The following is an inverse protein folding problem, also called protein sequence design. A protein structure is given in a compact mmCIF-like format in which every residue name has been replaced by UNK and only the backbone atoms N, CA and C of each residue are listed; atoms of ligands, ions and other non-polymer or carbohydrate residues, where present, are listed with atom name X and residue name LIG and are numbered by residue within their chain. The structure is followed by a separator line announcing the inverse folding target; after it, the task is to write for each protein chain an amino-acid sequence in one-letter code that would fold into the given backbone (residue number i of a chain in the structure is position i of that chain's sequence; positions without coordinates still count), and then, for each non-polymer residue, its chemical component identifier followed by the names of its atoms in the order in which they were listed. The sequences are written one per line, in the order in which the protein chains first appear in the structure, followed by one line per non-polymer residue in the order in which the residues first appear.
data_IF_258587336830
#
_entry.id   IF_258587336830
#
_cell.length_a   1.000
_cell.length_b   1.000
_cell.length_c   1.000
_cell.angle_alpha   90.00
_cell.angle_beta   90.00
_cell.angle_gamma   90.00
#
_symmetry.space_group_name_H-M   'P 1'
#
loop_
_entity.id
_entity.type
_entity.pdbx_description
1 polymer ?
#
# COMPACT_ATOMS: atom_id res chain seq x y z
N UNK A 1 -17.53 -18.84 16.05
CA UNK A 1 -16.22 -18.79 14.90
C UNK A 1 -16.40 -17.53 14.46
N UNK A 2 -14.95 -16.91 14.62
CA UNK A 2 -14.67 -15.81 14.27
C UNK A 2 -14.00 -15.59 13.05
N UNK A 3 -14.89 -14.47 11.97
CA UNK A 3 -14.99 -13.64 10.82
C UNK A 3 -14.24 -12.76 11.05
N UNK A 4 -13.45 -12.77 10.17
CA UNK A 4 -11.95 -11.68 9.92
C UNK A 4 -12.18 -11.33 8.58
N UNK A 5 -12.90 -9.97 8.73
CA UNK A 5 -12.83 -9.17 6.80
C UNK A 5 -11.37 -9.32 6.75
N UNK A 6 -11.51 -9.34 5.23
CA UNK A 6 -10.35 -9.94 4.22
C UNK A 6 -10.02 -9.30 2.89
N UNK A 7 -9.75 -8.97 2.47
CA UNK A 7 -9.46 -7.83 1.39
C UNK A 7 -9.55 -9.40 0.10
N UNK A 8 -10.56 -8.91 -1.36
CA UNK A 8 -10.80 -10.20 -1.94
C UNK A 8 -9.59 -9.76 -3.62
N UNK A 9 -9.80 -10.74 -3.86
CA UNK A 9 -9.18 -10.47 -5.58
C UNK A 9 -9.84 -9.89 -6.26
N UNK A 10 -10.25 -9.23 -6.36
CA UNK A 10 -11.65 -8.63 -7.50
C UNK A 10 -11.11 -6.67 -6.89
N UNK A 11 -11.53 -6.83 -5.75
CA UNK A 11 -11.02 -5.39 -4.78
C UNK A 11 -9.30 -5.38 -5.02
N UNK A 12 -8.65 -6.31 -5.01
CA UNK A 12 -6.91 -6.16 -5.18
C UNK A 12 -6.72 -5.66 -6.63
N UNK A 13 -7.58 -6.43 -7.33
CA UNK A 13 -7.46 -6.15 -8.92
C UNK A 13 -7.77 -4.82 -9.56
N UNK A 14 -9.07 -4.84 -9.13
CA UNK A 14 -9.77 -3.15 -9.68
C UNK A 14 -8.84 -2.20 -8.97
N UNK A 15 -7.98 -1.94 -8.05
CA UNK A 15 -7.27 -1.46 -7.62
C UNK A 15 -6.00 -1.23 -7.92
N UNK A 16 -5.13 -2.21 -9.00
CA UNK A 16 -4.04 -2.44 -9.79
C UNK A 16 -4.33 -1.85 -10.78
N UNK A 17 -5.46 -2.06 -11.58
CA UNK A 17 -5.89 -1.74 -13.06
C UNK A 17 -6.42 -0.16 -12.44
N UNK A 18 -6.70 0.29 -11.54
CA UNK A 18 -7.09 1.88 -11.47
C UNK A 18 -5.66 2.45 -11.23
N UNK A 19 -4.63 2.27 -10.90
CA UNK A 19 -2.96 2.84 -10.59
C UNK A 19 -2.43 2.02 -12.30
N UNK A 20 -2.34 1.28 -12.46
CA UNK A 20 -2.01 1.24 -14.27
C UNK A 20 -2.76 2.19 -14.81
N UNK A 21 -4.30 2.60 -14.81
CA UNK A 21 -4.94 3.71 -15.75
C UNK A 21 -4.45 4.71 -15.55
N UNK A 22 -4.43 5.75 -13.67
CA UNK A 22 -3.64 6.74 -13.93
C UNK A 22 -2.55 6.80 -14.06
N UNK A 23 -1.21 5.86 -13.88
CA UNK A 23 0.31 6.02 -14.57
C UNK A 23 -0.13 6.27 -16.34
N UNK A 24 -0.72 5.86 -16.56
CA UNK A 24 -0.94 5.62 -18.15
C UNK A 24 -1.49 7.08 -18.58
N UNK A 25 -2.64 7.62 -18.18
CA UNK A 25 -3.06 8.90 -18.51
C UNK A 25 -2.37 10.30 -17.82
N UNK A 26 -1.05 10.05 -17.16
CA UNK A 26 -0.12 10.94 -16.58
C UNK A 26 1.05 10.47 -16.81
N UNK A 27 1.77 10.44 -17.99
CA UNK A 27 3.36 10.32 -18.42
C UNK A 27 4.13 11.30 -18.57
N UNK A 28 3.63 12.83 -18.06
CA UNK A 28 4.39 13.63 -17.25
C UNK A 28 4.38 13.38 -16.04
N UNK A 29 4.01 12.99 -14.86
CA UNK A 29 4.05 12.86 -13.48
C UNK A 29 4.59 11.25 -13.13
N UNK A 30 4.25 9.98 -13.67
CA UNK A 30 4.47 9.01 -13.58
C UNK A 30 5.54 8.43 -14.42
N UNK A 31 6.51 7.50 -14.00
CA UNK A 31 7.31 6.99 -14.21
C UNK A 31 6.60 5.64 -14.75
N UNK A 32 7.07 4.88 -16.21
CA UNK A 32 5.99 3.78 -16.56
C UNK A 32 6.57 2.19 -16.45
N UNK A 33 7.75 2.48 -15.29
CA UNK A 33 8.15 1.51 -14.90
C UNK A 33 8.17 1.29 -13.55
N UNK A 34 7.03 0.87 -12.58
CA UNK A 34 6.67 0.70 -11.42
C UNK A 34 6.37 -1.24 -10.92
N UNK A 35 6.11 -1.11 -9.87
CA UNK A 35 5.37 -2.09 -9.19
C UNK A 35 4.77 -1.79 -7.97
N UNK A 36 3.68 -3.09 -8.04
CA UNK A 36 2.86 -2.61 -7.18
C UNK A 36 2.47 -3.96 -6.37
N UNK A 37 2.08 -4.35 -5.28
CA UNK A 37 2.20 -5.40 -4.30
C UNK A 37 0.35 -4.75 -3.91
N UNK A 38 -0.75 -6.25 -4.34
CA UNK A 38 -1.55 -5.79 -2.84
C UNK A 38 -1.70 -7.22 -2.00
N UNK A 39 -1.82 -6.68 -0.86
CA UNK A 39 -1.71 -7.95 0.46
C UNK A 39 -2.85 -8.26 1.16
N UNK A 40 -3.35 -9.69 1.42
CA UNK A 40 -4.53 -9.54 2.30
C UNK A 40 -3.90 -8.88 3.69
N UNK A 41 -5.10 -9.66 4.73
CA UNK A 41 -4.50 -8.96 6.07
C UNK A 41 -3.75 -9.84 7.21
N UNK A 42 -3.41 -10.64 5.97
CA UNK A 42 -2.31 -11.71 6.87
C UNK A 42 -0.97 -11.46 6.10
N UNK A 43 -0.77 -10.41 5.68
CA UNK A 43 0.57 -10.28 4.58
C UNK A 43 0.82 -10.84 3.31
N UNK A 44 -0.29 -11.75 2.86
CA UNK A 44 0.29 -12.39 1.74
C UNK A 44 -0.16 -11.74 0.60
N UNK A 45 -0.01 -11.81 -0.75
CA UNK A 45 0.35 -11.45 -1.83
C UNK A 45 -1.30 -11.70 -2.73
N UNK A 46 -2.05 -10.54 -2.79
CA UNK A 46 -2.92 -10.97 -3.36
C UNK A 46 -3.01 -10.77 -5.10
N UNK A 47 -2.34 -9.93 -5.01
CA UNK A 47 -2.35 -8.81 -6.32
C UNK A 47 -0.93 -8.39 -6.70
N UNK A 48 -0.39 -8.71 -7.59
CA UNK A 48 1.44 -7.99 -7.82
C UNK A 48 1.00 -7.76 -9.64
N UNK A 49 1.55 -6.59 -9.81
CA UNK A 49 1.71 -5.94 -11.38
C UNK A 49 3.49 -5.54 -11.30
N UNK A 50 4.51 -6.19 -11.86
CA UNK A 50 5.11 -5.92 -12.33
C UNK A 50 5.62 -4.59 -14.20
N UNK A 51 5.68 -3.69 -14.36
CA UNK A 51 5.40 -2.76 -15.68
C UNK A 51 6.44 -3.74 -16.35
N UNK A 52 6.17 -3.82 -17.77
CA UNK A 52 7.19 -4.02 -18.45
C UNK A 52 8.21 -2.59 -18.30
N UNK A 53 9.97 -3.53 -18.60
CA UNK A 53 11.14 -2.93 -18.29
C UNK A 53 11.50 -2.06 -17.10
N UNK A 54 10.63 -2.35 -16.16
CA UNK A 54 10.84 -2.46 -14.39
C UNK A 54 12.19 -3.50 -14.08
N UNK A 55 13.51 -2.70 -13.36
CA UNK A 55 14.19 -3.68 -13.02
C UNK A 55 13.65 -4.21 -11.56
N UNK A 56 14.37 -5.65 -11.28
CA UNK A 56 13.98 -6.40 -10.02
C UNK A 56 13.41 -5.65 -8.78
N UNK A 57 13.87 -4.44 -8.62
CA UNK A 57 14.33 -3.37 -7.24
C UNK A 57 12.85 -3.38 -6.38
N UNK A 58 12.19 -2.52 -7.51
CA UNK A 58 10.99 -2.06 -7.32
C UNK A 58 9.61 -3.45 -6.62
N UNK A 59 10.07 -4.13 -7.38
CA UNK A 59 9.44 -5.55 -6.72
C UNK A 59 9.93 -5.50 -5.19
N UNK A 60 10.86 -5.82 -4.55
CA UNK A 60 11.01 -5.80 -3.33
C UNK A 60 10.62 -4.34 -2.25
N UNK A 61 11.48 -3.68 -2.86
CA UNK A 61 10.24 -1.92 -2.02
C UNK A 61 8.99 -2.15 -1.97
N UNK A 62 7.93 -2.92 -3.19
CA UNK A 62 7.13 -2.95 -3.31
C UNK A 62 5.99 -3.69 -1.67
N UNK A 63 7.28 -5.09 -2.15
CA UNK A 63 6.53 -6.05 -1.38
C UNK A 63 7.03 -5.65 0.34
N UNK A 64 7.47 -4.79 0.55
CA UNK A 64 7.90 -4.46 2.27
C UNK A 64 7.13 -3.30 2.22
N UNK A 65 6.53 -2.18 1.69
CA UNK A 65 5.96 -1.59 1.62
C UNK A 65 4.43 -1.81 2.23
N UNK A 66 4.09 -2.89 1.24
CA UNK A 66 2.60 -3.39 1.48
C UNK A 66 2.69 -4.53 2.79
N UNK A 67 3.94 -5.01 2.95
CA UNK A 67 4.05 -5.71 4.19
C UNK A 67 4.13 -4.88 5.60
N UNK A 68 4.73 -3.98 5.23
CA UNK A 68 4.95 -3.06 6.99
C UNK A 68 3.53 -2.42 7.16
N UNK A 69 2.75 -1.99 6.03
CA UNK A 69 1.21 -2.02 6.16
C UNK A 69 0.08 -2.58 6.56
N UNK A 70 0.76 -3.79 6.33
CA UNK A 70 -0.50 -4.71 6.92
C UNK A 70 -0.42 -5.31 8.29
N UNK A 71 0.92 -5.30 8.38
CA UNK A 71 1.61 -5.94 9.89
C UNK A 71 1.39 -4.65 10.99
N UNK A 72 1.72 -3.56 10.25
CA UNK A 72 1.39 -2.59 11.38
C UNK A 72 -0.10 -1.85 11.60
N UNK A 73 -0.70 -2.30 10.49
CA UNK A 73 -1.85 -1.13 10.68
C UNK A 73 -2.07 -0.15 10.07
N UNK A 74 -0.65 0.67 9.19
CA UNK A 74 -0.49 1.90 9.32
C UNK A 74 0.18 2.11 7.79
N UNK A 75 -0.03 3.14 7.62
CA UNK A 75 0.81 3.99 6.26
C UNK A 75 1.95 3.76 6.82
N UNK A 76 3.01 3.68 5.57
CA UNK A 76 4.55 3.44 5.74
C UNK A 76 5.07 4.88 6.15
N UNK A 77 4.37 6.07 5.65
CA UNK A 77 4.42 7.21 6.39
C UNK A 77 4.37 7.41 8.05
N UNK A 78 3.05 6.95 8.23
CA UNK A 78 2.74 7.04 9.67
C UNK A 78 3.80 5.96 10.28
N UNK A 79 4.31 4.91 9.99
CA UNK A 79 5.13 3.86 10.33
C UNK A 79 6.58 4.62 10.38
N UNK A 80 7.07 5.66 9.71
CA UNK A 80 8.09 6.71 9.70
C UNK A 80 8.14 7.13 11.01
N UNK A 81 7.11 8.19 11.19
CA UNK A 81 6.82 8.94 12.10
C UNK A 81 7.41 8.37 13.24
N UNK A 82 6.23 6.97 13.64
CA UNK A 82 6.67 6.15 14.90
C UNK A 82 7.51 5.79 15.35
N UNK A 83 8.96 5.54 14.00
CA UNK A 83 9.84 4.88 14.21
C UNK A 83 10.80 6.16 14.46
N UNK A 84 10.86 7.38 13.79
CA UNK A 84 11.55 8.83 14.45
C UNK A 84 11.31 9.60 15.38
N UNK A 85 10.27 9.07 16.07
CA UNK A 85 9.48 10.07 17.14
C UNK A 85 10.19 8.93 18.25
N UNK A 86 10.91 7.77 18.49
CA UNK A 86 11.31 6.56 18.92
C UNK A 86 12.94 7.01 19.27
N UNK A 87 13.20 7.10 17.64
CA UNK A 87 14.67 7.05 17.88
C UNK A 87 15.22 6.07 17.50
N UNK A 88 14.42 4.98 16.65
CA UNK A 88 14.82 3.66 16.74
C UNK A 88 15.29 3.86 14.98
N UNK A 89 15.99 2.20 14.72
CA UNK A 89 16.06 2.70 13.25
C UNK A 89 14.63 1.85 12.68
N UNK A 90 15.08 2.06 11.55
CA UNK A 90 13.68 1.54 10.16
C UNK A 90 14.01 0.05 10.47
N UNK A 91 15.21 -0.63 11.25
CA UNK A 91 15.44 -2.18 11.13
C UNK A 91 15.70 -2.97 12.84
N UNK A 92 14.72 -2.37 13.20
CA UNK A 92 14.57 -2.49 14.61
C UNK A 92 13.62 -3.86 14.92
N UNK A 93 12.81 -4.12 14.29
CA UNK A 93 12.12 -5.23 14.30
C UNK A 93 12.11 -6.40 12.73
N UNK A 94 12.85 -5.71 11.86
CA UNK A 94 13.41 -6.99 10.89
C UNK A 94 13.76 -6.58 9.97
N UNK A 95 14.42 -6.50 8.97
CA UNK A 95 14.74 -6.51 7.36
C UNK A 95 13.53 -6.17 6.27
N UNK A 96 12.32 -6.66 6.71
CA UNK A 96 11.47 -6.73 5.90
C UNK A 96 10.39 -5.42 6.23
N UNK A 97 10.36 -4.68 6.77
CA UNK A 97 9.70 -3.51 7.33
C UNK A 97 10.35 -2.07 6.23
N UNK A 98 9.89 -1.43 6.29
CA UNK A 98 9.76 -0.32 5.14
C UNK A 98 9.48 0.83 5.79
N UNK A 99 10.55 1.89 5.39
CA UNK A 99 9.83 3.40 6.40
C UNK A 99 9.01 4.33 5.10
N UNK A 100 9.98 3.84 3.85
CA UNK A 100 9.79 4.63 2.42
C UNK A 100 7.91 5.05 2.45
N UNK A 101 7.56 6.20 1.90
CA UNK A 101 6.09 6.28 1.33
C UNK A 101 5.89 5.21 0.46
N UNK A 102 4.44 5.21 -0.04
CA UNK A 102 3.95 4.32 -0.59
C UNK A 102 3.59 3.08 -0.28
N UNK A 103 3.35 2.94 0.86
CA UNK A 103 2.52 1.69 1.87
C UNK A 103 1.27 2.10 2.71
N UNK A 104 0.29 1.59 1.55
CA UNK A 104 -1.04 1.83 2.16
C UNK A 104 -2.00 1.24 2.84
N UNK A 105 -2.02 0.70 4.31
CA UNK A 105 -2.73 -0.05 4.92
C UNK A 105 -4.26 0.31 4.51
N UNK A 106 -5.18 -0.91 4.37
CA UNK A 106 -6.76 -0.96 3.53
C UNK A 106 -7.72 -1.45 5.43
N UNK A 107 -8.17 -0.53 5.39
CA UNK A 107 -9.11 -0.16 6.91
C UNK A 107 -10.45 0.94 6.21
N UNK A 108 -11.11 0.46 7.41
CA UNK A 108 -12.84 1.30 7.04
C UNK A 108 -12.56 2.77 7.00
N UNK A 109 -13.39 3.75 6.32
CA UNK A 109 -13.26 4.83 6.68
C UNK A 109 -12.99 5.54 8.36
N UNK A 110 -13.66 5.17 8.93
CA UNK A 110 -13.95 5.01 10.15
C UNK A 110 -12.57 5.26 11.35
N UNK A 111 -11.42 4.93 10.64
CA UNK A 111 -10.36 4.62 11.53
C UNK A 111 -9.20 5.72 10.60
N UNK A 112 -9.63 6.50 9.58
CA UNK A 112 -8.88 7.11 8.86
C UNK A 112 -7.67 8.03 9.88
N UNK A 113 -8.29 8.42 10.94
CA UNK A 113 -7.69 9.60 11.81
C UNK A 113 -6.97 9.06 13.07
N UNK A 114 -7.41 7.92 13.45
CA UNK A 114 -7.15 7.25 14.36
C UNK A 114 -6.14 5.64 14.38
N UNK A 115 -4.40 5.54 13.64
CA UNK A 115 -3.12 4.99 13.53
C UNK A 115 -3.62 4.33 14.67
N UNK A 116 -3.79 4.69 15.97
CA UNK A 116 -3.91 3.68 17.32
C UNK A 116 -5.03 2.73 17.49
N UNK A 117 -6.06 3.15 17.52
CA UNK A 117 -7.14 2.12 17.07
C UNK A 117 -8.07 1.21 16.33
N UNK A 118 -6.92 1.23 15.32
CA UNK A 118 -7.46 0.30 13.78
C UNK A 118 -7.74 -0.77 14.29
N UNK A 119 -8.63 -1.67 14.67
CA UNK A 119 -8.85 -3.17 14.80
C UNK A 119 -8.93 -4.01 13.79
N UNK A 120 -9.71 -3.16 12.70
CA UNK A 120 -9.82 -4.24 11.58
C UNK A 120 -8.51 -3.50 10.67
N UNK A 121 -8.06 -4.48 9.64
CA UNK A 121 -7.31 -4.00 8.61
C UNK A 121 -7.63 -4.90 7.41
N UNK A 122 -7.93 -4.83 6.54
CA UNK A 122 -8.20 -5.85 5.54
C UNK A 122 -6.93 -6.05 4.40
N UNK A 123 -6.17 -5.46 4.55
CA UNK A 123 -4.73 -6.08 3.88
C UNK A 123 -4.23 -4.30 3.52
N UNK A 124 -3.23 -4.60 2.55
CA UNK A 124 -2.83 -3.33 2.04
C UNK A 124 -1.41 -3.12 0.81
N UNK A 125 -1.76 -1.74 0.43
CA UNK A 125 -0.97 -1.44 -0.73
C UNK A 125 0.49 -1.69 -0.98
N UNK A 126 1.35 -1.40 -1.59
CA UNK A 126 2.70 -1.04 -2.06
C UNK A 126 2.76 -0.53 -3.32
N UNK A 127 3.64 0.52 -3.15
CA UNK A 127 3.98 1.02 -4.62
C UNK A 127 5.41 1.28 -4.46
N UNK A 128 6.30 0.84 -5.48
CA UNK A 128 7.34 1.09 -5.86
C UNK A 128 8.18 1.84 -7.22
N UNK A 129 8.81 3.17 -7.10
CA UNK A 129 9.13 3.49 -8.70
C UNK A 129 8.23 3.95 -9.38
N UNK A 130 7.07 4.43 -8.98
CA UNK A 130 6.20 5.16 -9.58
C UNK A 130 6.95 6.69 -10.29
N UNK A 131 7.42 7.21 -10.00
CA UNK A 131 8.23 8.34 -10.09
C UNK A 131 9.37 9.21 -9.54
N UNK A 132 9.12 10.56 -9.55
CA UNK A 132 9.84 11.49 -8.70
C UNK A 132 9.39 11.11 -7.08
N UNK A 133 10.00 11.94 -6.05
CA UNK A 133 9.57 11.55 -4.59
C UNK A 133 8.43 11.86 -4.78
N UNK A 134 7.36 11.08 -3.60
CA UNK A 134 6.21 11.38 -3.33
C UNK A 134 5.22 10.35 -4.50
N UNK A 135 5.39 10.33 -5.48
CA UNK A 135 5.00 9.32 -6.64
C UNK A 135 4.28 8.26 -6.18
N UNK A 136 5.16 7.58 -5.71
CA UNK A 136 4.84 6.05 -5.07
C UNK A 136 3.44 6.04 -4.13
N UNK A 137 3.41 7.01 -3.09
CA UNK A 137 2.30 7.63 -2.31
C UNK A 137 1.41 7.76 -2.49
N UNK A 138 1.34 9.06 -3.77
CA UNK A 138 -0.02 9.07 -4.59
C UNK A 138 -0.68 8.22 -5.43
N UNK A 139 0.29 7.33 -5.85
CA UNK A 139 -0.38 6.32 -6.59
C UNK A 139 -0.86 5.18 -5.87
N UNK A 140 -0.56 4.33 -4.81
CA UNK A 140 -1.00 4.10 -3.61
C UNK A 140 -2.11 4.32 -3.32
N UNK A 141 -2.45 6.10 -3.33
CA UNK A 141 -3.45 6.52 -2.91
C UNK A 141 -4.37 6.16 -3.40
N UNK A 142 -4.52 6.29 -4.93
CA UNK A 142 -5.32 6.12 -5.97
C UNK A 142 -6.12 4.80 -6.01
N UNK A 143 -5.12 3.53 -5.87
CA UNK A 143 -5.54 2.30 -5.72
C UNK A 143 -6.00 2.03 -4.21
N UNK A 144 -5.54 2.56 -2.96
CA UNK A 144 -6.55 2.80 -1.86
C UNK A 144 -8.20 4.00 -2.01
N UNK A 145 -8.49 4.33 -2.36
CA UNK A 145 -9.63 5.12 -3.32
C UNK A 145 -10.23 4.43 -3.76
N UNK A 146 -9.76 3.41 -4.53
CA UNK A 146 -10.91 2.73 -5.53
C UNK A 146 -11.41 1.55 -4.67
N UNK A 147 -10.43 0.94 -3.79
CA UNK A 147 -10.62 0.16 -2.24
C UNK A 147 -11.88 0.77 -1.77
N UNK A 148 -11.54 1.52 -0.98
CA UNK A 148 -13.21 2.06 -0.42
C UNK A 148 -13.85 2.99 -1.23
N UNK A 149 -14.43 3.42 -2.27
CA UNK A 149 -15.36 3.34 -3.24
C UNK A 149 -16.05 2.09 -3.59
N UNK A 150 -15.75 0.91 -3.39
CA UNK A 150 -15.69 -0.12 -3.99
C UNK A 150 -16.05 -0.91 -2.60
N UNK A 151 -16.16 -0.90 -1.62
CA UNK A 151 -16.09 -1.18 -0.23
C UNK A 151 -17.07 -0.55 0.55
N UNK A 152 -16.81 0.73 1.14
CA UNK A 152 -17.56 1.96 1.59
C UNK A 152 -18.31 2.88 0.57
N UNK A 153 -19.23 2.34 -0.33
CA UNK A 153 -19.57 3.13 -1.23
C UNK A 153 -20.40 4.54 -0.11
N UNK A 154 -19.85 5.67 -0.82
CA UNK A 154 -21.21 6.86 0.03
C UNK A 154 -22.35 6.67 -0.64
N UNK A 155 -23.26 7.28 0.62
CA UNK A 155 -24.82 7.04 0.45
C UNK A 155 -25.06 8.19 0.22
#
# INVERSE_FOLDING_TARGET
MYNKPNLGYEEARGAVDAMIKEVKSRPDRYWQHFCVVVMDESAVPICVAKLDGSSPHPYYQAYRKAFTSAHWRMHTSEYQEMISKREWSEQTYGPEYSVCPGGMAIFPPEYDDDPKGRPVCLGAIGVSAAGEFGADEELAIVGLDYIKKVLWPSK
#
